data_IF_499544834637
#
_entry.id   IF_499544834637
#
_cell.length_a   1.000
_cell.length_b   1.000
_cell.length_c   1.000
_cell.angle_alpha   90.00
_cell.angle_beta   90.00
_cell.angle_gamma   90.00
#
_symmetry.space_group_name_H-M   'P 1'
#
loop_
_entity.id
_entity.type
_entity.pdbx_description
1 polymer ?
#
# COMPACT_ATOMS: atom_id res chain seq x y z
N UNK A 1 -20.15 -7.30 -6.94
CA UNK A 1 -18.79 -6.38 -6.74
C UNK A 1 -17.72 -7.84 -6.41
N UNK A 2 -16.44 -8.01 -7.58
CA UNK A 2 -15.80 -8.67 -7.59
C UNK A 2 -15.37 -8.81 -5.74
N UNK A 3 -15.07 -10.56 -5.72
CA UNK A 3 -14.10 -10.30 -4.21
C UNK A 3 -12.93 -9.74 -4.62
N UNK A 4 -12.47 -9.27 -3.46
CA UNK A 4 -10.95 -8.64 -3.36
C UNK A 4 -9.94 -9.76 -3.44
N UNK A 5 -9.24 -9.56 -4.70
CA UNK A 5 -7.94 -10.61 -4.91
C UNK A 5 -6.47 -9.80 -4.45
N UNK A 6 -6.37 -11.34 -3.73
CA UNK A 6 -4.98 -10.98 -2.78
C UNK A 6 -3.60 -11.77 -3.87
N UNK A 7 -2.99 -10.92 -4.58
CA UNK A 7 -2.10 -10.92 -5.17
C UNK A 7 -0.57 -11.46 -4.84
N UNK A 8 -0.20 -11.06 -3.40
CA UNK A 8 1.04 -11.19 -2.91
C UNK A 8 0.70 -11.30 -1.44
N UNK A 9 1.13 -11.70 -0.70
CA UNK A 9 1.73 -11.26 0.95
C UNK A 9 3.28 -11.42 1.57
N UNK A 10 3.42 -10.35 1.76
CA UNK A 10 5.17 -10.12 2.24
C UNK A 10 4.72 -9.41 3.62
N UNK A 11 4.69 -10.19 5.13
CA UNK A 11 4.36 -9.29 6.16
C UNK A 11 5.41 -8.39 6.34
N UNK A 12 4.73 -6.77 6.53
CA UNK A 12 3.91 -6.53 7.13
C UNK A 12 1.94 -6.11 5.93
N UNK A 13 2.81 -6.12 4.83
CA UNK A 13 2.06 -5.92 3.72
C UNK A 13 1.73 -7.01 2.81
N UNK A 14 0.22 -6.48 2.22
CA UNK A 14 0.09 -7.44 0.96
C UNK A 14 -0.29 -6.41 0.24
N UNK A 15 -0.39 -7.43 -1.54
CA UNK A 15 -0.59 -6.48 -2.70
C UNK A 15 -2.31 -6.94 -3.19
N UNK A 16 -2.68 -6.10 -3.62
CA UNK A 16 -4.34 -6.70 -3.88
C UNK A 16 -5.16 -6.27 -4.83
N UNK A 17 -6.17 -6.42 -5.84
CA UNK A 17 -6.81 -6.09 -6.88
C UNK A 17 -8.17 -6.05 -6.00
N UNK A 18 -8.64 -5.16 -6.13
CA UNK A 18 -9.86 -4.87 -5.33
C UNK A 18 -11.15 -4.21 -6.52
N UNK A 19 -11.18 -5.28 -7.63
CA UNK A 19 -12.19 -4.96 -9.16
C UNK A 19 -11.81 -3.79 -9.49
N UNK A 20 -12.56 -2.93 -9.71
CA UNK A 20 -12.25 -1.46 -10.44
C UNK A 20 -13.01 -0.41 -10.05
N UNK A 21 -12.04 0.64 -10.48
CA UNK A 21 -12.27 1.99 -9.79
C UNK A 21 -13.26 2.49 -10.67
N UNK A 22 -14.82 3.13 -10.24
CA UNK A 22 -15.94 2.96 -11.14
C UNK A 22 -15.94 4.40 -11.45
N UNK A 23 -14.99 5.87 -11.01
CA UNK A 23 -14.19 6.50 -12.05
C UNK A 23 -14.00 6.53 -13.36
N UNK A 24 -13.08 5.36 -13.75
CA UNK A 24 -12.20 5.45 -14.42
C UNK A 24 -12.20 3.73 -15.41
N UNK A 25 -13.22 3.40 -14.88
CA UNK A 25 -13.27 1.68 -15.37
C UNK A 25 -11.60 0.88 -15.05
N UNK A 26 -10.96 1.64 -15.00
CA UNK A 26 -9.32 0.43 -14.98
C UNK A 26 -9.33 -0.11 -13.22
N UNK A 27 -8.49 -1.60 -13.33
CA UNK A 27 -8.39 -1.74 -12.35
C UNK A 27 -7.92 -1.27 -11.04
N UNK A 28 -8.54 -1.46 -9.83
CA UNK A 28 -8.06 -1.26 -8.70
C UNK A 28 -7.30 -1.77 -7.56
N UNK A 29 -5.94 -1.13 -7.70
CA UNK A 29 -4.78 -1.79 -7.17
C UNK A 29 -4.29 -1.41 -5.86
N UNK A 30 -4.20 -1.82 -5.10
CA UNK A 30 -3.93 -1.44 -3.30
C UNK A 30 -2.95 -2.37 -2.55
N UNK A 31 -2.01 -1.50 -1.81
CA UNK A 31 -0.84 -1.84 -1.24
C UNK A 31 -2.00 -1.95 0.37
N UNK A 32 -1.94 -2.65 1.34
CA UNK A 32 -2.74 -3.20 2.29
C UNK A 32 -1.47 -3.39 3.77
N UNK A 33 -1.67 -2.62 4.66
CA UNK A 33 -0.55 -2.75 5.74
C UNK A 33 -1.82 -3.77 6.63
N UNK A 34 -0.57 -4.56 8.07
CA UNK A 34 -1.77 -5.16 8.65
C UNK A 34 -1.28 -4.33 9.49
N UNK A 35 -2.95 -3.95 10.72
CA UNK A 35 -2.57 -3.41 11.60
C UNK A 35 -3.02 -4.43 12.43
N UNK A 36 -1.70 -3.81 13.89
CA UNK A 36 -1.92 -5.23 14.78
C UNK A 36 -3.17 -4.81 16.24
N UNK A 37 -3.54 -3.57 15.78
CA UNK A 37 -4.64 -3.04 16.72
C UNK A 37 -6.25 -4.12 16.45
N UNK A 38 -6.49 -3.52 15.20
CA UNK A 38 -7.61 -4.09 14.66
C UNK A 38 -7.80 -5.97 14.24
N UNK A 39 -6.13 -5.68 13.99
CA UNK A 39 -6.02 -7.42 13.89
C UNK A 39 -6.48 -7.78 12.17
N UNK A 40 -6.39 -6.89 10.95
CA UNK A 40 -6.90 -6.57 9.73
C UNK A 40 -5.63 -5.76 8.82
N UNK A 41 -6.08 -5.95 7.68
CA UNK A 41 -5.61 -5.05 6.56
C UNK A 41 -5.97 -4.03 6.17
N UNK A 42 -5.70 -2.87 6.33
CA UNK A 42 -6.02 -1.67 5.39
C UNK A 42 -5.45 -1.27 4.71
N UNK A 43 -6.41 -0.07 3.69
CA UNK A 43 -5.60 0.41 2.30
C UNK A 43 -4.64 1.08 3.17
N UNK A 44 -3.47 1.09 2.39
CA UNK A 44 -2.41 2.35 2.60
C UNK A 44 -1.76 2.93 1.67
N UNK A 45 -2.33 2.24 0.52
CA UNK A 45 -1.80 3.31 -0.66
C UNK A 45 -2.39 2.55 -1.72
N UNK A 46 -2.75 3.46 -3.07
CA UNK A 46 -3.98 3.02 -4.01
C UNK A 46 -2.78 3.18 -5.18
N UNK A 47 -2.48 2.39 -5.85
CA UNK A 47 -1.58 2.25 -7.14
C UNK A 47 -2.13 2.85 -7.77
N UNK A 48 -1.39 3.63 -9.14
CA UNK A 48 -2.06 4.43 -10.45
C UNK A 48 -2.14 3.20 -11.16
N UNK A 49 -1.56 1.65 -11.44
CA UNK A 49 -1.26 1.23 -12.46
C UNK A 49 -0.74 -0.12 -12.15
N UNK A 50 -0.98 -1.27 -12.82
CA UNK A 50 -0.40 -2.71 -12.44
C UNK A 50 1.39 -2.70 -12.21
N UNK A 51 1.53 -1.86 -12.80
CA UNK A 51 2.98 -1.58 -13.20
C UNK A 51 3.46 -1.37 -12.01
N UNK A 52 2.96 -0.37 -11.16
CA UNK A 52 3.49 -0.04 -9.61
C UNK A 52 3.00 -0.79 -8.72
N UNK A 53 2.60 -1.24 -8.80
CA UNK A 53 2.02 -2.20 -7.78
C UNK A 53 3.10 -3.38 -8.43
N UNK A 54 3.69 -3.66 -9.36
CA UNK A 54 4.65 -4.84 -9.79
C UNK A 54 5.67 -4.60 -9.44
N UNK A 55 5.91 -3.19 -9.83
CA UNK A 55 7.06 -2.53 -8.76
C UNK A 55 7.30 -2.42 -7.72
N UNK A 56 6.38 -2.46 -6.58
CA UNK A 56 5.96 -2.40 -5.00
C UNK A 56 6.17 -3.95 -5.10
N UNK A 57 5.67 -5.27 -5.33
CA UNK A 57 6.15 -6.24 -5.54
C UNK A 57 7.45 -7.11 -5.39
N UNK A 58 8.06 -6.56 -6.17
CA UNK A 58 9.42 -7.13 -6.75
C UNK A 58 10.28 -6.44 -5.58
N UNK A 59 10.54 -5.07 -5.22
CA UNK A 59 11.16 -3.89 -4.37
C UNK A 59 10.02 -3.90 -2.82
N UNK A 60 10.73 -4.63 -2.21
CA UNK A 60 10.49 -4.00 -0.80
C UNK A 60 10.56 -2.72 0.09
N UNK A 61 11.76 -2.35 -0.32
CA UNK A 61 12.48 -0.65 -0.22
C UNK A 61 11.18 -0.29 -0.67
N UNK A 62 11.07 -0.41 -2.02
CA UNK A 62 9.94 1.01 -2.80
C UNK A 62 8.61 0.78 -2.11
N UNK A 63 8.23 -0.41 -1.60
CA UNK A 63 6.81 -0.43 -0.61
C UNK A 63 6.72 0.15 0.59
N UNK A 64 8.01 -0.36 1.63
CA UNK A 64 8.22 1.04 2.56
C UNK A 64 8.40 2.49 2.36
N UNK A 65 8.77 2.75 0.99
CA UNK A 65 8.79 4.20 0.66
C UNK A 65 7.49 5.05 0.31
N UNK A 66 6.88 4.14 -0.65
CA UNK A 66 5.10 4.73 -0.08
C UNK A 66 4.48 4.00 1.14
N UNK A 67 4.81 3.72 2.34
CA UNK A 67 3.64 3.63 3.47
C UNK A 67 4.16 5.14 4.06
N UNK A 68 3.03 5.73 4.59
CA UNK A 68 2.35 6.84 4.91
C UNK A 68 3.47 7.07 6.72
N UNK A 69 3.48 5.90 6.97
CA UNK A 69 4.44 5.69 8.64
C UNK A 69 5.47 6.09 8.98
N UNK A 70 5.87 7.13 9.51
CA UNK A 70 6.60 8.04 9.65
C UNK A 70 8.02 7.02 10.18
N UNK A 71 7.83 6.00 11.04
CA UNK A 71 8.66 5.16 11.45
C UNK A 71 9.58 4.37 10.17
N UNK A 72 9.19 4.21 8.95
CA UNK A 72 9.16 3.81 7.61
C UNK A 72 9.45 3.97 6.44
N UNK A 73 8.78 5.84 6.30
CA UNK A 73 8.58 6.41 4.94
C UNK A 73 10.03 7.36 5.04
N UNK A 74 10.52 7.32 3.64
CA UNK A 74 11.99 7.95 3.55
C UNK A 74 11.54 9.32 3.72
N UNK A 75 10.54 9.90 3.69
CA UNK A 75 10.04 11.55 4.02
C UNK A 75 9.67 11.77 5.08
N UNK A 76 10.28 10.59 6.13
CA UNK A 76 9.98 10.98 7.91
C UNK A 76 9.85 12.48 7.88
N UNK A 77 8.39 13.06 8.66
CA UNK A 77 8.09 14.64 8.64
C UNK A 77 9.45 14.72 9.92
N UNK A 78 10.73 15.40 10.03
CA UNK A 78 11.04 15.70 10.92
C UNK A 78 10.52 16.80 11.30
N UNK A 79 9.89 16.40 12.65
CA UNK A 79 9.02 17.19 13.31
C UNK A 79 10.20 17.88 14.17
N UNK A 80 10.54 19.13 13.18
CA UNK A 80 11.70 19.89 14.05
C UNK A 80 11.36 20.59 15.52
N UNK A 81 12.25 19.86 16.51
CA UNK A 81 12.22 20.45 17.76
C UNK A 81 12.97 22.03 17.41
N UNK A 82 12.35 22.76 17.08
CA UNK A 82 12.64 24.18 16.93
C UNK A 82 12.61 24.27 19.09
N UNK A 83 13.60 24.64 19.36
CA UNK A 83 14.14 25.37 20.85
C UNK A 83 14.22 26.56 20.41
#
# INVERSE_FOLDING_TARGET
MKPMNVILEKYPYRYVENGVIELNGEPDFRIQKYNIYTRRYNDMYLCDNFMQLDTAMQDFEYTKWLDPDDEVTAYAKDEGTDY
#
